data_IF_539807906007
#
_entry.id   IF_539807906007
#
_cell.length_a   1.000
_cell.length_b   1.000
_cell.length_c   1.000
_cell.angle_alpha   90.00
_cell.angle_beta   90.00
_cell.angle_gamma   90.00
#
_symmetry.space_group_name_H-M   'P 1'
#
loop_
_entity.id
_entity.type
_entity.pdbx_description
1 polymer ?
#
# COMPACT_ATOMS: atom_id res chain seq x y z
N UNK A 1 22.95 -11.48 -3.90
CA UNK A 1 21.92 -11.04 -3.31
C UNK A 1 20.72 -11.41 -3.60
N UNK A 2 20.12 -11.73 -2.50
CA UNK A 2 18.49 -12.30 -2.29
C UNK A 2 17.33 -11.36 -1.86
N UNK A 3 17.16 -10.88 -3.16
CA UNK A 3 15.69 -9.81 -3.09
C UNK A 3 14.47 -10.26 -3.72
N UNK A 4 13.56 -9.96 -2.51
CA UNK A 4 12.34 -10.58 -2.45
C UNK A 4 11.33 -9.47 -2.65
N UNK A 5 10.72 -9.05 -3.69
CA UNK A 5 9.10 -8.67 -3.52
C UNK A 5 8.34 -9.39 -2.96
N UNK A 6 7.35 -9.27 -1.89
CA UNK A 6 6.04 -9.81 -1.13
C UNK A 6 5.04 -8.29 -0.86
N UNK A 7 3.91 -9.23 -0.58
CA UNK A 7 2.38 -8.95 -0.67
C UNK A 7 2.00 -9.95 0.15
N UNK A 8 0.66 -8.97 1.70
CA UNK A 8 0.17 -10.40 2.46
C UNK A 8 -1.30 -9.81 2.41
N UNK A 9 -1.68 -10.66 2.65
CA UNK A 9 -3.04 -10.22 2.66
C UNK A 9 -3.44 -10.83 4.30
N UNK A 10 -4.28 -10.21 4.94
CA UNK A 10 -4.94 -10.16 6.56
C UNK A 10 -6.26 -10.03 6.43
N UNK A 11 -6.95 -10.00 8.05
CA UNK A 11 -8.33 -9.83 8.02
C UNK A 11 -8.22 -8.62 8.69
N UNK A 12 -8.16 -7.02 8.82
CA UNK A 12 -8.00 -5.92 9.18
C UNK A 12 -7.07 -4.68 8.55
N UNK A 13 -7.54 -3.87 8.85
CA UNK A 13 -6.48 -2.69 9.38
C UNK A 13 -5.46 -2.67 10.31
N UNK A 14 -4.55 -2.15 10.89
CA UNK A 14 -3.43 -1.72 11.41
C UNK A 14 -4.23 -2.03 13.02
N UNK A 15 -5.24 -1.05 13.15
CA UNK A 15 -5.77 -0.91 14.24
C UNK A 15 -6.54 -1.82 14.91
N UNK A 16 -6.92 -3.09 13.94
CA UNK A 16 -8.00 -4.49 14.30
C UNK A 16 -7.13 -5.74 13.71
N UNK A 17 -6.21 -5.48 13.19
CA UNK A 17 -5.52 -6.73 12.58
C UNK A 17 -5.17 -7.45 13.84
N UNK A 18 -5.41 -8.83 13.62
CA UNK A 18 -4.75 -10.02 14.15
C UNK A 18 -4.20 -11.63 13.66
N UNK A 19 -4.51 -11.62 12.27
CA UNK A 19 -4.23 -12.94 11.46
C UNK A 19 -3.87 -12.40 10.05
N UNK A 20 -3.03 -12.78 10.10
CA UNK A 20 -2.10 -12.84 8.66
C UNK A 20 -3.02 -14.13 7.96
N UNK A 21 -3.77 -14.06 6.63
CA UNK A 21 -3.83 -15.09 5.86
C UNK A 21 -2.82 -16.14 4.83
N UNK A 22 -2.38 -14.67 4.45
CA UNK A 22 -1.25 -15.35 3.39
C UNK A 22 -0.20 -14.53 3.29
N UNK A 23 1.20 -15.04 2.40
CA UNK A 23 2.22 -14.08 2.20
C UNK A 23 2.78 -14.39 0.53
N UNK A 24 2.62 -13.35 -0.17
CA UNK A 24 3.05 -14.01 -1.66
C UNK A 24 4.75 -13.75 -1.72
N UNK A 25 5.60 -14.71 -1.86
CA UNK A 25 7.22 -13.79 -1.90
C UNK A 25 7.66 -13.97 -2.94
N UNK A 26 8.42 -12.95 -4.09
CA UNK A 26 8.32 -13.13 -5.72
C UNK A 26 10.06 -12.98 -5.38
N UNK A 27 11.02 -13.57 -6.18
CA UNK A 27 12.63 -13.50 -5.96
C UNK A 27 12.99 -12.51 -7.44
N UNK A 28 13.17 -11.70 -7.17
CA UNK A 28 13.45 -10.25 -8.84
C UNK A 28 14.39 -10.74 -9.42
N UNK A 29 15.27 -11.53 -9.35
CA UNK A 29 16.17 -11.95 -10.53
C UNK A 29 15.80 -12.75 -11.20
N UNK A 30 15.29 -14.14 -10.55
CA UNK A 30 14.60 -15.69 -10.88
C UNK A 30 13.19 -15.10 -11.36
N UNK A 31 12.23 -14.17 -10.80
CA UNK A 31 10.89 -14.16 -10.74
C UNK A 31 10.11 -15.79 -10.25
N UNK A 32 11.46 -16.57 -9.54
CA UNK A 32 10.79 -17.81 -8.24
C UNK A 32 8.89 -16.91 -7.76
N UNK A 33 8.23 -17.64 -7.59
CA UNK A 33 7.22 -17.37 -6.49
C UNK A 33 7.30 -18.06 -5.55
N UNK A 34 6.82 -17.70 -4.45
CA UNK A 34 6.62 -18.80 -3.12
C UNK A 34 5.39 -18.06 -2.30
N UNK A 35 4.05 -19.23 -2.40
CA UNK A 35 3.42 -19.17 -1.98
C UNK A 35 3.17 -19.42 -0.09
N UNK A 36 2.96 -18.71 1.15
CA UNK A 36 2.31 -19.30 2.04
C UNK A 36 1.21 -18.95 2.74
N UNK A 37 0.32 -20.11 3.04
CA UNK A 37 -0.85 -19.91 3.75
C UNK A 37 -0.47 -19.81 4.76
N UNK A 38 -1.85 -20.10 6.02
CA UNK A 38 -1.95 -19.81 7.01
C UNK A 38 -1.02 -20.52 8.00
N UNK A 39 -0.95 -21.92 7.83
CA UNK A 39 0.01 -22.45 8.58
C UNK A 39 1.36 -22.45 8.17
N UNK A 40 2.20 -21.83 6.92
CA UNK A 40 3.40 -21.30 6.88
C UNK A 40 4.09 -20.21 6.50
N UNK A 41 2.70 -18.73 7.57
CA UNK A 41 3.44 -17.92 7.59
C UNK A 41 4.65 -17.74 8.37
N UNK A 42 5.33 -18.37 9.37
CA UNK A 42 6.55 -18.23 9.88
C UNK A 42 7.68 -18.64 8.74
N UNK A 43 7.43 -19.60 8.30
CA UNK A 43 8.23 -19.89 6.62
C UNK A 43 9.08 -18.61 6.06
N UNK A 44 7.75 -17.73 6.11
CA UNK A 44 7.66 -16.66 4.95
C UNK A 44 8.14 -15.45 5.60
N UNK A 45 8.13 -15.24 6.95
CA UNK A 45 8.79 -14.66 7.57
C UNK A 45 10.27 -15.12 8.12
N UNK A 46 11.00 -15.99 8.06
CA UNK A 46 11.86 -16.61 8.33
C UNK A 46 12.88 -16.09 6.38
N UNK A 47 12.07 -16.10 5.72
CA UNK A 47 12.39 -16.16 4.06
C UNK A 47 12.93 -14.27 4.15
N UNK A 48 12.09 -13.66 4.43
CA UNK A 48 12.03 -12.20 4.60
C UNK A 48 12.88 -11.74 5.88
N UNK A 49 13.44 -12.53 6.84
CA UNK A 49 14.38 -12.10 7.51
C UNK A 49 15.61 -11.87 7.12
N UNK A 50 15.92 -13.03 6.51
CA UNK A 50 17.17 -13.57 5.44
C UNK A 50 18.12 -13.01 4.37
N UNK A 51 16.49 -12.02 4.09
CA UNK A 51 16.90 -11.43 2.41
C UNK A 51 17.50 -10.19 2.68
N UNK A 52 18.48 -10.07 1.64
CA UNK A 52 19.39 -8.61 1.72
C UNK A 52 18.58 -7.47 1.59
N UNK A 53 17.22 -7.80 0.33
CA UNK A 53 16.53 -6.84 0.12
C UNK A 53 14.75 -7.65 0.41
N UNK A 54 14.28 -6.46 0.62
CA UNK A 54 12.74 -6.58 0.46
C UNK A 54 11.71 -5.55 0.18
N UNK A 55 11.01 -6.26 -0.63
CA UNK A 55 10.22 -5.11 -2.04
C UNK A 55 8.61 -5.08 -1.80
N UNK A 56 8.13 -4.01 -1.94
CA UNK A 56 6.69 -4.21 -1.99
C UNK A 56 5.90 -2.95 -2.19
N UNK A 57 4.65 -2.64 -2.21
CA UNK A 57 3.85 -1.61 -2.42
C UNK A 57 3.44 -0.89 -1.24
N UNK A 58 3.63 -0.27 -0.91
CA UNK A 58 3.28 0.50 0.52
C UNK A 58 3.42 -0.28 1.92
N UNK A 59 4.18 -0.68 1.75
CA UNK A 59 4.71 -1.93 3.11
C UNK A 59 5.74 -1.51 4.43
N UNK A 60 6.13 -0.28 4.00
CA UNK A 60 6.34 0.37 5.20
C UNK A 60 5.00 1.49 6.11
N UNK A 61 4.16 1.28 4.77
CA UNK A 61 2.87 2.18 5.75
C UNK A 61 1.90 0.64 6.35
N UNK A 62 1.78 -0.22 5.56
CA UNK A 62 1.00 -1.63 6.00
C UNK A 62 1.87 -2.83 6.50
N UNK A 63 2.25 -3.72 5.53
CA UNK A 63 2.75 -4.78 5.42
C UNK A 63 3.95 -4.99 6.36
N UNK A 64 4.93 -4.48 6.86
CA UNK A 64 6.14 -3.99 7.93
C UNK A 64 5.08 -4.01 9.41
N UNK A 65 4.56 -3.02 9.20
CA UNK A 65 4.08 -2.92 10.59
C UNK A 65 3.09 -3.87 11.29
N UNK A 66 1.91 -4.99 9.42
CA UNK A 66 1.29 -5.93 10.06
C UNK A 66 1.98 -6.52 10.62
N UNK A 67 2.62 -7.20 10.07
CA UNK A 67 3.56 -8.28 10.21
C UNK A 67 4.42 -8.42 11.92
N UNK A 68 4.31 -7.35 12.57
CA UNK A 68 5.01 -6.62 13.65
C UNK A 68 3.54 -6.71 14.75
N UNK A 69 2.58 -6.21 14.07
CA UNK A 69 1.55 -6.08 15.17
C UNK A 69 1.49 -7.77 15.58
N UNK A 70 1.46 -8.94 14.70
CA UNK A 70 0.71 -10.20 14.76
C UNK A 70 2.30 -11.05 15.28
N UNK A 71 3.04 -10.82 14.61
CA UNK A 71 4.35 -11.32 15.23
C UNK A 71 5.64 -10.39 15.66
N UNK A 72 5.21 -9.84 17.20
CA UNK A 72 5.87 -8.60 17.79
C UNK A 72 7.59 -9.23 17.77
N UNK A 73 8.08 -10.13 17.51
CA UNK A 73 9.14 -11.06 17.82
C UNK A 73 10.08 -10.85 16.50
N UNK A 74 8.92 -10.46 15.42
CA UNK A 74 9.82 -10.53 13.73
C UNK A 74 10.37 -9.34 13.62
N UNK A 75 11.84 -9.42 13.22
CA UNK A 75 12.66 -7.90 12.57
C UNK A 75 13.28 -8.73 11.44
N UNK A 76 13.52 -7.78 10.40
CA UNK A 76 14.42 -8.07 9.32
C UNK A 76 15.65 -6.85 9.55
N UNK A 77 16.65 -7.31 8.84
CA UNK A 77 17.77 -6.23 8.62
C UNK A 77 17.88 -6.11 6.86
N UNK A 78 17.06 -6.25 6.77
CA UNK A 78 16.90 -6.44 4.71
C UNK A 78 16.49 -5.17 4.43
N UNK A 79 17.24 -4.58 3.39
CA UNK A 79 16.98 -3.10 2.85
C UNK A 79 15.91 -3.18 2.47
N UNK A 80 15.04 -1.98 3.08
CA UNK A 80 13.09 -2.34 2.78
C UNK A 80 13.57 -1.17 1.48
N UNK A 81 12.70 -1.71 0.21
CA UNK A 81 12.16 -0.91 -0.77
C UNK A 81 10.72 -0.95 -1.04
N UNK A 82 10.12 0.49 -0.87
CA UNK A 82 8.59 0.66 -1.04
C UNK A 82 8.37 0.99 -2.24
N UNK A 83 7.68 0.67 -3.22
CA UNK A 83 7.51 1.05 -4.48
C UNK A 83 6.23 2.21 -4.89
N UNK A 84 5.63 2.35 -4.00
CA UNK A 84 4.94 3.73 -3.65
C UNK A 84 5.94 4.71 -3.18
N UNK A 85 6.80 4.81 -2.33
CA UNK A 85 7.79 5.85 -2.01
C UNK A 85 8.40 5.73 -3.58
N UNK A 86 9.40 4.96 -3.80
CA UNK A 86 10.13 5.06 -5.48
C UNK A 86 9.16 5.86 -6.85
N UNK A 87 7.32 5.62 -6.34
CA UNK A 87 7.11 5.94 -7.88
C UNK A 87 6.34 7.49 -7.34
N UNK A 88 6.68 7.82 -6.11
CA UNK A 88 6.37 9.34 -5.91
C UNK A 88 7.15 10.15 -6.02
N UNK A 89 8.53 9.74 -5.64
CA UNK A 89 9.83 10.00 -6.06
C UNK A 89 10.05 10.47 -7.57
N UNK A 90 9.97 9.37 -8.13
CA UNK A 90 10.22 9.36 -9.94
C UNK A 90 9.01 10.09 -11.01
N UNK A 91 7.84 10.46 -10.50
CA UNK A 91 6.80 10.51 -10.99
C UNK A 91 6.17 11.52 -10.35
N UNK A 92 6.61 12.48 -9.36
CA UNK A 92 6.01 13.96 -8.79
C UNK A 92 4.62 14.52 -9.34
N UNK A 93 5.07 14.46 -10.76
CA UNK A 93 3.53 14.90 -11.93
C UNK A 93 2.84 14.24 -12.57
N UNK A 94 2.71 13.09 -11.30
CA UNK A 94 1.44 11.61 -12.10
C UNK A 94 0.50 12.15 -12.83
N UNK A 95 -0.48 13.16 -12.38
CA UNK A 95 -1.62 13.56 -12.80
C UNK A 95 -0.99 13.97 -14.22
N UNK A 96 -0.55 15.03 -14.28
CA UNK A 96 -0.46 15.76 -16.18
C UNK A 96 0.25 14.57 -17.00
N UNK A 97 1.03 13.67 -16.03
CA UNK A 97 1.47 12.38 -17.02
C UNK A 97 0.40 11.65 -17.36
N UNK A 98 -0.48 11.18 -16.92
CA UNK A 98 -1.55 10.54 -16.99
C UNK A 98 -2.57 10.93 -18.17
N UNK A 99 -2.70 12.75 -18.11
CA UNK A 99 -3.54 13.39 -18.98
C UNK A 99 -2.95 13.42 -20.01
N UNK A 100 -1.41 13.40 -20.76
CA UNK A 100 -0.36 13.34 -21.68
C UNK A 100 -0.23 12.08 -22.42
N UNK A 101 -0.83 11.19 -21.75
CA UNK A 101 -0.42 9.68 -22.14
C UNK A 101 -2.08 9.25 -23.05
N UNK A 102 -3.14 9.83 -23.22
CA UNK A 102 -4.41 9.50 -23.75
C UNK A 102 -5.13 8.31 -23.54
N UNK A 103 -4.93 7.98 -22.13
CA UNK A 103 -5.64 6.86 -21.93
C UNK A 103 -6.58 6.66 -22.51
N UNK A 104 -7.51 5.90 -23.14
CA UNK A 104 -9.21 5.67 -23.00
C UNK A 104 -9.21 5.24 -21.73
N UNK A 105 -10.49 6.24 -21.58
CA UNK A 105 -10.80 6.44 -20.18
C UNK A 105 -11.63 4.90 -19.92
N UNK A 106 -11.82 3.96 -20.83
CA UNK A 106 -12.59 2.25 -19.84
C UNK A 106 -11.76 1.65 -20.04
N UNK A 107 -10.36 1.88 -20.23
CA UNK A 107 -8.98 1.28 -19.89
C UNK A 107 -8.81 2.03 -18.48
N UNK A 108 -8.67 3.38 -18.43
CA UNK A 108 -7.92 4.29 -17.25
C UNK A 108 -8.87 4.96 -16.80
N UNK A 109 -9.58 5.07 -16.06
CA UNK A 109 -10.88 5.82 -15.13
C UNK A 109 -9.70 7.12 -14.53
N UNK A 110 -10.64 8.39 -15.31
CA UNK A 110 -10.09 9.82 -14.37
C UNK A 110 -9.36 9.59 -13.21
N UNK A 111 -10.88 8.89 -12.35
CA UNK A 111 -10.72 8.72 -11.16
C UNK A 111 -9.79 8.40 -10.23
N UNK A 112 -8.95 7.66 -11.33
CA UNK A 112 -7.60 7.53 -11.17
C UNK A 112 -6.34 8.12 -11.82
N UNK A 113 -6.22 9.07 -12.37
CA UNK A 113 -5.34 9.93 -12.78
C UNK A 113 -4.52 10.46 -11.65
N UNK A 114 -3.14 10.33 -11.48
CA UNK A 114 -2.20 10.89 -10.66
C UNK A 114 -2.50 9.71 -8.99
N UNK A 115 -3.28 8.91 -9.17
CA UNK A 115 -2.79 7.65 -7.91
C UNK A 115 -1.78 7.06 -8.38
N UNK A 116 -0.79 6.70 -6.96
CA UNK A 116 0.27 6.20 -7.19
C UNK A 116 -0.37 4.71 -6.44
N UNK A 117 -1.43 4.06 -6.33
CA UNK A 117 -2.24 3.36 -5.93
C UNK A 117 -1.37 1.89 -6.67
N UNK A 118 -1.42 0.43 -6.02
CA UNK A 118 -1.05 -0.54 -7.41
C UNK A 118 -2.00 -0.75 -8.24
N UNK A 119 -3.07 -0.57 -8.09
CA UNK A 119 -4.47 -0.82 -8.79
C UNK A 119 -4.10 0.60 -10.07
N UNK A 120 -4.15 1.74 -9.77
CA UNK A 120 -3.37 2.71 -11.11
C UNK A 120 -2.63 2.10 -11.68
N UNK A 121 -1.70 1.66 -10.68
CA UNK A 121 -0.13 1.15 -11.76
C UNK A 121 -0.40 -0.25 -12.42
N UNK A 122 -1.11 -0.49 -12.22
CA UNK A 122 -1.43 -2.41 -13.14
C UNK A 122 -2.20 -2.10 -14.26
N UNK A 123 -3.43 -0.99 -13.87
CA UNK A 123 -3.68 -0.49 -15.42
C UNK A 123 -2.72 0.39 -16.03
N UNK A 124 -1.64 1.28 -15.83
CA UNK A 124 -0.80 1.94 -16.50
C UNK A 124 -0.23 0.65 -16.96
N UNK A 125 0.44 -0.16 -16.43
CA UNK A 125 1.22 -1.20 -16.69
C UNK A 125 0.48 -2.48 -18.05
N UNK A 126 -0.79 -2.43 -17.61
CA UNK A 126 -1.45 -3.24 -18.55
C UNK A 126 -0.85 -4.92 -18.04
N UNK A 127 -1.00 -4.65 -16.65
CA UNK A 127 -1.20 -6.11 -15.76
C UNK A 127 -1.83 -5.67 -14.66
N UNK A 128 -2.96 -5.74 -15.24
CA UNK A 128 -4.10 -5.55 -14.08
C UNK A 128 -5.59 -6.63 -14.63
N UNK A 129 -5.86 -7.42 -13.00
CA UNK A 129 -6.80 -8.39 -12.99
C UNK A 129 -7.91 -7.63 -12.38
N UNK A 130 -9.39 -8.51 -12.35
CA UNK A 130 -10.68 -8.00 -11.67
C UNK A 130 -10.32 -7.67 -9.71
N UNK A 131 -10.81 -6.65 -9.70
CA UNK A 131 -10.71 -6.52 -8.23
C UNK A 131 -11.32 -8.20 -7.41
N UNK A 132 -10.51 -7.86 -5.84
CA UNK A 132 -10.59 -9.23 -5.15
C UNK A 132 -12.42 -8.57 -4.48
N UNK A 133 -13.07 -9.71 -4.82
CA UNK A 133 -14.78 -9.53 -4.14
C UNK A 133 -15.01 -10.43 -2.99
N UNK A 134 -13.87 -11.03 -2.86
CA UNK A 134 -14.00 -11.92 -1.51
C UNK A 134 -14.15 -11.63 -0.47
N UNK A 135 -14.48 -12.37 1.20
CA UNK A 135 -14.22 -11.64 2.40
C UNK A 135 -12.90 -11.87 3.03
N UNK A 136 -12.98 -11.06 3.75
CA UNK A 136 -11.66 -11.27 4.24
C UNK A 136 -11.67 -11.36 5.92
N UNK A 137 -12.48 -12.47 6.40
CA UNK A 137 -12.97 -12.98 7.44
C UNK A 137 -11.93 -14.96 7.46
N UNK A 138 -11.98 -15.21 6.70
CA UNK A 138 -11.08 -16.14 6.42
C UNK A 138 -10.53 -16.16 5.07
N UNK A 139 -9.44 -17.40 5.45
CA UNK A 139 -8.32 -17.47 4.09
C UNK A 139 -8.96 -18.47 3.24
N UNK A 140 -9.05 -17.78 1.63
CA UNK A 140 -9.21 -18.30 0.53
C UNK A 140 -8.32 -18.64 -0.78
N UNK A 141 -8.44 -19.47 -1.30
CA UNK A 141 -7.57 -19.45 -2.81
C UNK A 141 -7.84 -18.53 -3.62
N UNK A 142 -8.75 -18.12 -4.06
CA UNK A 142 -8.83 -16.90 -4.56
C UNK A 142 -8.14 -15.43 -3.70
N UNK A 143 -8.18 -15.25 -2.61
CA UNK A 143 -7.03 -14.28 -1.67
C UNK A 143 -5.76 -14.45 -2.32
N UNK A 144 -5.41 -15.74 -2.17
CA UNK A 144 -3.99 -15.84 -2.85
C UNK A 144 -3.78 -15.83 -4.03
N UNK A 145 -4.75 -15.97 -4.82
CA UNK A 145 -4.55 -15.51 -6.29
C UNK A 145 -4.26 -14.34 -6.76
N UNK A 146 -4.83 -13.63 -5.64
CA UNK A 146 -4.82 -12.04 -5.56
C UNK A 146 -3.70 -11.42 -5.49
N UNK A 147 -3.11 -11.83 -4.18
CA UNK A 147 -1.88 -11.75 -3.74
C UNK A 147 -0.75 -11.85 -4.73
N UNK A 148 -0.71 -13.20 -5.24
CA UNK A 148 -0.08 -13.49 -6.12
C UNK A 148 0.13 -12.72 -7.51
N UNK A 149 -0.79 -12.16 -7.80
CA UNK A 149 -0.98 -11.19 -8.81
C UNK A 149 -0.89 -9.71 -8.27
N UNK A 150 -0.78 -9.35 -7.25
CA UNK A 150 -0.21 -7.86 -6.54
C UNK A 150 1.42 -7.87 -6.19
N UNK A 151 1.98 -9.26 -5.88
CA UNK A 151 3.36 -9.25 -6.12
C UNK A 151 3.87 -9.31 -7.70
N UNK A 152 2.86 -9.97 -8.80
CA UNK A 152 3.63 -9.73 -9.84
C UNK A 152 3.71 -8.15 -10.77
N UNK A 153 2.53 -7.27 -10.04
CA UNK A 153 2.38 -5.67 -10.68
C UNK A 153 3.33 -5.18 -9.71
N UNK A 154 3.56 -5.68 -8.66
CA UNK A 154 4.98 -5.10 -8.13
C UNK A 154 6.29 -5.15 -8.39
N UNK A 155 6.41 -6.05 -8.53
CA UNK A 155 7.75 -6.86 -9.13
C UNK A 155 8.33 -5.57 -10.88
N UNK A 156 6.56 -5.63 -11.43
CA UNK A 156 6.71 -5.01 -13.08
C UNK A 156 7.13 -3.79 -12.79
N UNK A 157 6.38 -3.29 -11.43
CA UNK A 157 6.12 -1.84 -11.34
C UNK A 157 8.05 -1.55 -11.06
N UNK A 158 8.00 -2.06 -9.95
CA UNK A 158 9.64 -2.03 -9.43
C UNK A 158 11.11 -1.57 -10.19
N UNK A 159 11.00 -2.91 -11.39
CA UNK A 159 11.74 -2.89 -12.43
C UNK A 159 11.93 -2.15 -13.49
N UNK A 160 10.41 -1.15 -14.24
CA UNK A 160 10.27 -0.05 -14.55
C UNK A 160 10.49 1.12 -13.93
N UNK A 161 10.72 1.20 -12.59
CA UNK A 161 11.05 2.50 -11.71
C UNK A 161 12.59 2.75 -11.18
N UNK A 162 13.51 1.62 -11.41
CA UNK A 162 14.92 1.33 -11.16
C UNK A 162 15.50 1.32 -12.89
N UNK A 163 14.57 1.22 -13.61
CA UNK A 163 15.25 1.76 -15.48
C UNK A 163 15.39 3.09 -15.12
N UNK A 164 14.81 4.13 -14.60
CA UNK A 164 14.83 5.43 -14.47
C UNK A 164 16.63 5.94 -13.89
N UNK A 165 16.67 4.70 -13.21
CA UNK A 165 18.38 5.04 -12.62
C UNK A 165 18.12 6.30 -11.37
N UNK A 166 16.94 6.14 -10.53
CA UNK A 166 17.28 7.08 -9.49
C UNK A 166 18.52 6.86 -8.55
N UNK A 167 18.97 7.85 -7.97
CA UNK A 167 20.26 7.87 -6.82
C UNK A 167 19.97 7.23 -5.79
N UNK A 168 21.26 6.57 -5.42
CA UNK A 168 20.62 5.85 -3.88
C UNK A 168 20.03 6.52 -2.80
N UNK A 169 21.00 7.83 -2.68
CA UNK A 169 20.94 8.67 -1.42
C UNK A 169 19.59 9.19 -1.59
N UNK A 170 18.91 9.63 -2.94
CA UNK A 170 17.59 10.06 -3.13
C UNK A 170 16.84 8.88 -2.47
N UNK A 171 16.66 7.47 -2.89
CA UNK A 171 16.10 6.34 -2.39
C UNK A 171 16.25 6.66 -0.96
N UNK A 172 17.22 6.42 -0.31
CA UNK A 172 17.12 6.27 1.91
C UNK A 172 16.58 7.49 1.86
N UNK A 173 16.85 8.79 1.15
CA UNK A 173 16.28 9.73 2.04
C UNK A 173 14.56 9.82 2.19
N UNK A 174 14.04 9.10 1.28
CA UNK A 174 12.44 9.30 0.88
C UNK A 174 11.64 7.74 1.85
N UNK A 175 12.86 6.97 1.80
CA UNK A 175 12.34 5.87 2.41
C UNK A 175 12.69 6.37 3.68
N UNK A 176 13.73 7.15 4.62
CA UNK A 176 13.81 7.21 5.78
C UNK A 176 12.23 8.46 6.12
N UNK A 177 12.31 9.39 5.34
CA UNK A 177 10.87 10.44 5.55
C UNK A 177 9.85 9.61 5.64
N UNK A 178 9.59 8.17 4.51
CA UNK A 178 8.10 7.34 5.01
C UNK A 178 8.31 7.00 6.13
N UNK A 179 9.21 6.38 6.88
CA UNK A 179 9.52 5.71 8.21
C UNK A 179 8.99 6.66 9.24
N UNK A 180 9.41 8.12 9.00
CA UNK A 180 9.34 9.01 10.19
C UNK A 180 7.73 9.45 10.05
N UNK A 181 7.19 9.52 8.81
CA UNK A 181 5.99 10.32 8.81
C UNK A 181 4.79 9.09 9.21
N UNK A 182 5.53 7.81 9.02
CA UNK A 182 4.31 6.82 9.64
C UNK A 182 4.48 6.43 11.22
N UNK A 183 6.01 6.93 12.03
CA UNK A 183 6.01 6.82 13.28
C UNK A 183 4.96 8.14 13.79
N UNK A 184 5.25 9.43 13.07
CA UNK A 184 4.21 10.19 13.48
C UNK A 184 3.27 10.12 13.49
N UNK A 185 2.29 9.73 12.42
CA UNK A 185 1.04 9.20 12.38
C UNK A 185 0.40 8.41 13.06
N UNK A 186 1.13 6.97 13.76
CA UNK A 186 0.45 6.08 14.35
C UNK A 186 0.97 6.59 15.91
N UNK A 187 1.76 8.25 16.62
CA UNK A 187 1.62 8.66 17.46
C UNK A 187 0.73 9.35 17.61
N UNK A 188 -0.29 9.96 16.20
CA UNK A 188 -1.27 10.75 16.09
C UNK A 188 -0.50 12.18 17.10
N UNK A 189 -2.31 13.22 16.84
CA UNK A 189 -1.90 14.46 17.54
C UNK A 189 -3.06 14.33 19.07
N UNK A 190 -2.58 15.14 19.65
CA UNK A 190 -3.91 15.71 20.73
C UNK A 190 -5.12 16.27 20.27
N UNK A 191 -5.81 15.91 20.45
CA UNK A 191 -7.51 16.35 20.11
C UNK A 191 -8.07 16.41 20.72
N UNK A 192 -8.67 17.89 21.13
CA UNK A 192 -9.72 18.63 21.49
C UNK A 192 -11.20 18.29 21.28
N UNK A 193 -11.39 16.87 22.15
CA UNK A 193 -13.04 16.42 21.59
C UNK A 193 -13.65 17.16 21.91
N UNK A 194 -13.96 18.14 23.18
CA UNK A 194 -14.45 19.05 23.47
C UNK A 194 -15.49 19.92 22.57
N UNK A 195 -13.82 20.78 22.37
CA UNK A 195 -14.35 22.21 21.65
C UNK A 195 -14.59 21.27 19.91
N UNK A 196 -14.27 20.21 19.03
CA UNK A 196 -14.90 19.88 18.06
C UNK A 196 -15.98 19.56 18.10
N UNK A 197 -16.51 19.26 19.56
CA UNK A 197 -17.96 19.04 19.64
C UNK A 197 -18.89 20.09 19.62
N UNK A 198 -18.28 20.81 20.47
CA UNK A 198 -18.77 22.47 20.44
C UNK A 198 -18.94 23.00 19.06
N UNK A 199 -17.62 22.77 18.05
CA UNK A 199 -17.74 23.25 16.87
C UNK A 199 -19.15 22.62 15.78
N UNK A 200 -19.40 21.17 16.18
CA UNK A 200 -19.65 20.77 15.21
C UNK A 200 -21.14 21.19 15.77
N UNK A 201 -21.86 21.25 16.72
CA UNK A 201 -23.02 21.70 17.69
C UNK A 201 -23.54 23.01 16.55
N UNK A 202 -22.81 24.04 16.84
CA UNK A 202 -22.85 25.21 16.26
C UNK A 202 -22.81 25.27 14.20
N UNK A 203 -21.71 24.06 14.23
CA UNK A 203 -22.31 24.37 12.41
C UNK A 203 -23.46 23.42 11.65
N UNK A 204 -23.71 22.62 12.76
CA UNK A 204 -24.70 22.01 12.48
C UNK A 204 -26.31 22.35 13.19
N UNK A 205 -26.30 23.53 13.93
CA UNK A 205 -27.75 24.62 14.05
C UNK A 205 -27.28 25.65 12.82
N UNK A 206 -26.08 26.37 12.26
CA UNK A 206 -25.94 27.08 11.34
C UNK A 206 -26.34 26.74 9.90
N UNK A 207 -26.13 25.14 9.85
CA UNK A 207 -26.36 24.53 8.42
C UNK A 207 -28.18 24.50 8.66
N UNK A 208 -28.61 23.88 9.92
CA UNK A 208 -29.89 23.76 9.53
C UNK A 208 -30.65 25.32 9.13
N UNK A 209 -30.81 26.43 9.80
CA UNK A 209 -31.19 27.35 9.54
C UNK A 209 -30.71 28.19 7.97
N UNK A 210 -29.63 27.53 7.49
CA UNK A 210 -29.64 27.99 6.08
C UNK A 210 -30.52 27.11 5.14
N UNK A 211 -30.70 25.67 5.67
CA UNK A 211 -31.37 24.29 5.09
C UNK A 211 -33.17 25.14 5.06
N UNK A 212 -33.38 25.63 5.99
CA UNK A 212 -34.71 26.11 6.43
C UNK A 212 -34.94 27.12 5.69
N UNK A 213 -34.21 28.44 5.86
CA UNK A 213 -34.30 29.76 4.62
C UNK A 213 -34.48 29.42 3.18
N UNK A 214 -33.89 28.45 2.53
CA UNK A 214 -34.00 28.14 1.29
C UNK A 214 -34.98 27.17 1.17
N UNK A 215 -35.33 26.12 2.11
CA UNK A 215 -36.97 25.69 1.80
C UNK A 215 -38.21 26.98 1.18
N UNK A 216 -37.90 28.16 2.76
CA UNK A 216 -39.08 28.94 1.73
C UNK A 216 -38.88 30.02 1.07
N UNK A 217 -38.08 29.61 -0.12
CA UNK A 217 -37.71 30.11 -1.07
C UNK A 217 -38.41 29.84 -2.48
#
# INVERSE_FOLDING_TARGET
>A
MSRWGFDLESNGLLDTIHTIWCIVCREVDTGEVRTFNPDQIEDALELLSNADEIIGHNIIDYDIPAIQIVYPNWTTRAKVTDTLVLSRLIHGDMFNEDAERNFSVAKFPKKLWGSHSLKAWGLRLGDFKDDYDGGWDEYSEEMMSYCVQDTSVTDTLYKKLMKTEPTQKSIDLEHRMASICREIGSNGWTFDEKKAGELYAELAQKRHVIEEDLKEL
#
